data_IF_116872142946
#
_entry.id   IF_116872142946
#
_cell.length_a   1.000
_cell.length_b   1.000
_cell.length_c   1.000
_cell.angle_alpha   90.00
_cell.angle_beta   90.00
_cell.angle_gamma   90.00
#
_symmetry.space_group_name_H-M   'P 1'
#
loop_
_entity.id
_entity.type
_entity.pdbx_description
1 polymer ?
#
# COMPACT_ATOMS: atom_id res chain seq x y z
N UNK A 1 -8.14 -4.79 -2.95
CA UNK A 1 -8.23 -6.11 -4.09
C UNK A 1 -9.39 -6.12 -4.89
N UNK A 2 -10.62 -6.73 -4.13
CA UNK A 2 -11.56 -6.90 -4.96
C UNK A 2 -12.27 -5.79 -5.55
N UNK A 3 -11.98 -4.67 -5.80
CA UNK A 3 -12.58 -3.76 -6.68
C UNK A 3 -11.12 -3.58 -7.52
N UNK A 4 -10.38 -4.46 -7.71
CA UNK A 4 -9.43 -3.99 -8.98
C UNK A 4 -9.28 -5.39 -9.85
N UNK A 5 -10.43 -6.48 -9.69
CA UNK A 5 -10.86 -7.36 -10.42
C UNK A 5 -10.66 -7.07 -11.82
N UNK A 6 -9.79 -7.56 -12.86
CA UNK A 6 -10.17 -7.54 -14.00
C UNK A 6 -9.04 -6.13 -14.57
N UNK A 7 -8.40 -6.07 -13.75
CA UNK A 7 -7.25 -4.65 -13.85
C UNK A 7 -5.59 -5.61 -13.61
N UNK A 8 -4.32 -5.37 -14.12
CA UNK A 8 -3.25 -5.57 -14.20
C UNK A 8 -2.69 -5.09 -12.58
N UNK A 9 -3.65 -3.75 -12.30
CA UNK A 9 -2.71 -2.76 -11.17
C UNK A 9 -2.79 -3.38 -10.24
N UNK A 10 -1.78 -2.94 -9.17
CA UNK A 10 -0.98 -3.59 -7.85
C UNK A 10 -1.63 -2.72 -6.91
N UNK A 11 -2.33 -3.10 -5.68
CA UNK A 11 -2.74 -2.04 -4.62
C UNK A 11 -1.27 -2.42 -3.72
N UNK A 12 -0.87 -0.91 -3.69
CA UNK A 12 0.10 -0.65 -2.83
C UNK A 12 -0.12 -0.50 -1.07
N UNK A 13 0.51 -0.46 -0.28
CA UNK A 13 0.57 0.42 1.26
C UNK A 13 1.18 1.90 0.90
N UNK A 14 1.45 2.50 2.16
CA UNK A 14 2.45 3.28 1.97
C UNK A 14 3.24 3.52 3.26
N UNK A 15 4.46 4.32 3.70
CA UNK A 15 4.90 4.46 4.66
C UNK A 15 4.13 4.86 6.07
N UNK A 16 3.59 5.54 5.86
CA UNK A 16 2.30 6.58 6.76
C UNK A 16 1.83 5.49 7.47
N UNK A 17 2.18 4.91 8.50
CA UNK A 17 1.98 4.08 9.82
C UNK A 17 2.16 4.54 10.84
N UNK A 18 1.18 3.60 11.86
CA UNK A 18 1.43 3.99 13.08
C UNK A 18 2.46 3.78 13.43
N UNK A 19 3.00 4.47 14.74
CA UNK A 19 4.19 4.09 15.18
C UNK A 19 4.62 3.16 16.02
N UNK A 20 5.90 2.15 15.14
CA UNK A 20 6.13 0.98 16.02
C UNK A 20 5.04 -0.33 15.46
N UNK A 21 4.20 0.22 14.66
CA UNK A 21 3.15 -1.23 13.91
C UNK A 21 3.37 -1.24 12.36
N UNK A 22 4.18 -0.71 12.05
CA UNK A 22 4.51 -0.92 10.10
C UNK A 22 4.48 -2.14 10.00
N UNK A 23 5.34 -3.23 10.64
CA UNK A 23 5.49 -4.21 10.37
C UNK A 23 4.46 -5.22 10.56
N UNK A 24 3.56 -5.18 11.50
CA UNK A 24 2.29 -5.19 11.60
C UNK A 24 1.40 -5.02 10.46
N UNK A 25 0.87 -3.54 10.53
CA UNK A 25 0.47 -3.19 9.52
C UNK A 25 0.55 -3.47 7.84
N UNK A 26 1.94 -3.73 7.07
CA UNK A 26 2.08 -4.05 5.90
C UNK A 26 1.86 -5.58 5.69
N UNK A 27 1.87 -6.49 7.08
CA UNK A 27 1.35 -8.03 6.58
C UNK A 27 0.14 -8.01 6.54
N UNK A 28 -0.54 -7.55 7.66
CA UNK A 28 -1.87 -7.47 7.20
C UNK A 28 -2.45 -6.74 5.91
N UNK A 29 -1.45 -5.48 5.17
CA UNK A 29 -2.26 -5.42 3.96
C UNK A 29 -1.52 -6.89 2.74
N UNK A 30 -0.19 -7.33 2.85
CA UNK A 30 -0.05 -8.67 2.08
C UNK A 30 -1.24 -9.24 2.06
N UNK A 31 -1.83 -10.14 3.75
CA UNK A 31 -2.60 -11.03 4.39
C UNK A 31 -3.93 -10.52 3.54
N UNK A 32 -4.26 -9.22 3.35
CA UNK A 32 -5.88 -8.61 2.53
C UNK A 32 -5.75 -8.77 0.83
N UNK A 33 -4.30 -9.55 0.56
CA UNK A 33 -4.02 -9.65 -1.18
C UNK A 33 -3.62 -8.38 -1.79
N UNK A 34 -3.25 -7.69 -0.82
CA UNK A 34 -2.37 -6.14 -1.42
C UNK A 34 -0.70 -6.47 -1.06
N UNK A 35 -0.28 -5.30 -1.93
CA UNK A 35 1.25 -5.48 -1.99
C UNK A 35 2.27 -4.51 -0.61
N UNK A 36 3.45 -4.47 -0.80
CA UNK A 36 3.82 -3.61 0.12
C UNK A 36 4.79 -2.60 -0.70
N UNK A 37 4.45 -1.11 -0.58
CA UNK A 37 5.23 0.01 -1.06
C UNK A 37 6.83 -0.33 0.30
N UNK A 38 8.00 0.44 -0.53
CA UNK A 38 9.11 0.24 0.37
C UNK A 38 8.40 0.37 1.58
N UNK A 39 9.76 -0.67 2.47
CA UNK A 39 9.36 -0.54 3.72
C UNK A 39 10.58 0.71 4.61
N UNK A 40 11.18 1.08 4.32
CA UNK A 40 12.01 1.75 4.88
C UNK A 40 12.57 3.06 3.91
N UNK A 41 13.66 4.07 3.97
CA UNK A 41 14.48 4.47 3.54
C UNK A 41 15.87 3.96 2.58
N UNK A 42 15.88 2.61 2.85
CA UNK A 42 16.65 1.69 2.73
C UNK A 42 16.61 0.55 1.79
N UNK A 43 15.14 0.32 1.38
CA UNK A 43 14.69 -0.52 0.10
C UNK A 43 14.89 -0.21 -1.16
N UNK A 44 14.10 0.96 -1.08
CA UNK A 44 13.67 1.73 -2.89
C UNK A 44 13.92 3.22 -2.53
N UNK A 45 14.46 4.44 -3.53
CA UNK A 45 14.74 5.44 -3.61
C UNK A 45 13.13 5.80 -4.05
N UNK A 46 12.27 7.44 -3.33
CA UNK A 46 11.79 7.96 -3.59
C UNK A 46 12.06 9.10 -3.32
N UNK A 47 11.90 9.94 -4.93
CA UNK A 47 12.45 11.40 -4.92
C UNK A 47 11.22 11.90 -4.82
N UNK A 48 11.18 13.23 -3.98
CA UNK A 48 9.56 14.18 -4.27
C UNK A 48 9.83 15.34 -3.91
N UNK A 49 8.75 16.20 -3.99
CA UNK A 49 9.11 17.50 -3.99
C UNK A 49 9.96 18.46 -3.03
N UNK A 50 10.40 18.05 -1.82
CA UNK A 50 10.80 18.40 -1.22
C UNK A 50 13.04 18.02 -1.31
N UNK A 51 12.75 16.68 -1.76
CA UNK A 51 14.23 16.87 -2.76
C UNK A 51 14.69 17.07 -4.14
N UNK A 52 13.09 17.55 -5.19
CA UNK A 52 13.57 18.39 -6.13
C UNK A 52 13.93 19.81 -5.72
N UNK A 53 13.10 20.33 -4.99
CA UNK A 53 13.49 21.59 -4.33
C UNK A 53 14.92 21.88 -4.13
N UNK A 54 15.51 20.83 -3.12
CA UNK A 54 16.74 21.16 -2.84
C UNK A 54 17.90 20.50 -3.73
N UNK A 55 17.70 19.94 -4.81
CA UNK A 55 18.33 19.73 -5.91
C UNK A 55 18.57 20.90 -6.90
N UNK A 56 17.20 21.72 -7.03
CA UNK A 56 17.40 22.53 -7.88
C UNK A 56 16.86 21.92 -9.32
N UNK A 57 15.52 21.09 -9.10
CA UNK A 57 15.15 20.45 -10.28
C UNK A 57 15.00 18.92 -10.39
N UNK A 58 13.74 18.22 -11.47
CA UNK A 58 13.99 17.08 -11.20
C UNK A 58 15.05 16.45 -12.00
N UNK A 59 15.49 16.71 -12.98
CA UNK A 59 16.52 16.29 -13.72
C UNK A 59 17.72 15.63 -12.43
N UNK A 60 17.83 17.00 -11.87
CA UNK A 60 19.10 17.23 -10.84
C UNK A 60 19.19 16.29 -10.20
N UNK A 61 17.92 16.19 -9.41
CA UNK A 61 17.74 14.94 -8.08
C UNK A 61 17.96 13.73 -8.56
N UNK A 62 17.51 13.72 -9.82
CA UNK A 62 17.85 12.08 -10.26
C UNK A 62 18.90 11.72 -10.44
N UNK A 63 19.34 12.45 -11.28
CA UNK A 63 20.65 12.70 -11.68
C UNK A 63 22.14 12.15 -10.77
N UNK A 64 21.20 12.55 -9.42
CA UNK A 64 22.43 13.33 -7.94
C UNK A 64 22.18 11.59 -7.49
N UNK A 65 20.81 10.54 -8.09
CA UNK A 65 20.07 9.24 -7.39
C UNK A 65 21.07 8.23 -8.28
N UNK A 66 21.12 8.50 -9.30
CA UNK A 66 21.41 7.81 -10.25
C UNK A 66 23.05 6.75 -10.65
N UNK A 67 23.62 8.03 -10.07
CA UNK A 67 25.04 8.25 -10.26
C UNK A 67 25.30 6.88 -9.13
N UNK A 68 24.77 6.90 -7.87
CA UNK A 68 25.26 6.27 -6.32
C UNK A 68 23.89 5.06 -6.40
N UNK A 69 22.62 4.82 -7.20
CA UNK A 69 21.99 3.93 -6.92
C UNK A 69 21.34 3.32 -7.82
N UNK A 70 21.71 3.34 -9.10
CA UNK A 70 21.12 2.82 -10.59
C UNK A 70 20.81 1.46 -10.18
N UNK A 71 22.26 0.87 -10.01
CA UNK A 71 22.17 -0.99 -10.39
C UNK A 71 21.70 -1.44 -9.22
N UNK A 72 21.71 -0.51 -7.71
CA UNK A 72 20.96 -1.14 -5.88
C UNK A 72 19.81 -1.49 -5.98
N UNK A 73 18.89 -0.56 -6.47
CA UNK A 73 17.73 -0.17 -5.94
C UNK A 73 16.29 0.58 -7.10
N UNK A 74 15.37 0.19 -7.16
CA UNK A 74 14.64 0.92 -8.14
C UNK A 74 14.54 2.88 -7.74
N UNK A 75 14.12 4.00 -8.86
CA UNK A 75 14.22 5.11 -8.61
C UNK A 75 12.95 5.66 -9.03
N UNK A 76 12.23 5.55 -7.77
CA UNK A 76 10.76 6.76 -8.19
C UNK A 76 11.11 7.94 -8.16
N UNK A 77 10.04 8.67 -8.56
CA UNK A 77 9.84 10.41 -8.87
C UNK A 77 9.01 10.56 -8.95
N UNK A 78 8.18 10.95 -7.53
CA UNK A 78 6.52 11.93 -7.51
C UNK A 78 6.58 12.82 -8.16
N UNK A 79 5.62 12.83 -8.52
CA UNK A 79 5.67 14.53 -10.18
C UNK A 79 3.70 14.63 -9.52
N UNK A 80 3.71 15.80 -9.90
CA UNK A 80 2.51 16.60 -9.98
C UNK A 80 2.18 17.76 -11.06
N UNK A 81 3.29 17.69 -12.35
CA UNK A 81 2.58 17.80 -13.43
C UNK A 81 3.29 17.32 -14.67
N UNK A 82 2.92 17.90 -15.69
CA UNK A 82 3.21 16.70 -16.98
C UNK A 82 4.61 17.49 -17.61
N UNK A 83 5.55 18.54 -17.18
CA UNK A 83 6.66 19.11 -17.54
C UNK A 83 7.69 18.04 -16.30
N UNK A 84 7.54 17.93 -15.26
CA UNK A 84 8.13 16.99 -13.89
C UNK A 84 7.98 15.83 -14.46
N UNK A 85 6.91 15.12 -15.25
CA UNK A 85 6.56 13.86 -15.86
C UNK A 85 7.54 13.74 -16.95
N UNK A 86 8.22 14.58 -17.43
CA UNK A 86 8.90 14.67 -18.93
C UNK A 86 10.65 14.65 -18.61
N UNK A 87 10.57 15.78 -17.37
CA UNK A 87 12.01 15.41 -16.99
C UNK A 87 12.62 14.33 -16.19
N UNK A 88 11.98 13.71 -15.48
CA UNK A 88 11.80 12.49 -14.85
C UNK A 88 11.98 11.19 -15.55
N UNK A 89 11.34 11.46 -16.89
CA UNK A 89 11.33 10.04 -18.13
C UNK A 89 12.81 10.24 -18.57
N UNK A 90 13.33 11.46 -19.34
CA UNK A 90 14.09 12.16 -19.83
C UNK A 90 15.50 11.52 -18.39
N UNK A 91 15.31 12.03 -17.43
CA UNK A 91 16.53 11.72 -16.54
C UNK A 91 16.56 10.02 -16.14
N UNK A 92 15.13 9.03 -16.96
CA UNK A 92 15.91 7.62 -16.78
C UNK A 92 14.85 7.36 -15.33
N UNK A 93 14.11 7.95 -15.14
CA UNK A 93 13.22 6.81 -13.51
C UNK A 93 12.59 5.80 -13.53
N UNK A 94 12.92 5.27 -13.14
CA UNK A 94 12.03 3.84 -12.88
C UNK A 94 10.88 3.59 -13.15
N UNK A 95 10.54 4.42 -12.11
CA UNK A 95 8.70 4.65 -11.77
C UNK A 95 8.46 6.41 -11.19
N UNK A 96 6.89 6.39 -11.76
CA UNK A 96 6.65 8.04 -12.01
C UNK A 96 5.39 7.54 -11.39
N UNK A 97 5.76 8.31 -9.79
CA UNK A 97 4.01 8.18 -9.67
C UNK A 97 3.33 9.44 -9.82
N UNK A 98 2.43 9.36 -10.15
CA UNK A 98 1.28 10.67 -10.50
C UNK A 98 0.56 11.01 -9.07
N UNK A 99 0.94 12.07 -8.40
CA UNK A 99 0.45 12.58 -7.27
C UNK A 99 -0.71 13.26 -7.57
N UNK A 100 -2.07 13.21 -6.82
CA UNK A 100 -3.50 13.78 -6.73
C UNK A 100 -3.47 13.94 -8.23
N UNK A 101 -3.55 13.28 -9.61
CA UNK A 101 -4.04 13.20 -10.58
C UNK A 101 -5.30 12.88 -10.61
N UNK A 102 -6.22 12.77 -11.52
CA UNK A 102 -7.81 12.86 -11.60
C UNK A 102 -7.68 11.83 -12.83
N UNK A 103 -8.21 10.96 -13.44
CA UNK A 103 -8.20 10.39 -14.50
C UNK A 103 -8.02 10.33 -15.51
N UNK A 104 -8.47 11.74 -16.06
CA UNK A 104 -8.09 11.83 -17.23
C UNK A 104 -6.52 12.51 -17.13
N UNK A 105 -6.09 13.45 -16.69
CA UNK A 105 -4.80 13.26 -16.61
C UNK A 105 -3.95 12.09 -16.19
N UNK A 106 -4.17 11.56 -15.39
CA UNK A 106 -3.60 10.13 -15.15
C UNK A 106 -3.35 9.75 -17.01
N UNK A 107 -4.79 9.24 -17.75
CA UNK A 107 -4.66 8.99 -19.36
C UNK A 107 -3.44 9.36 -20.16
N UNK A 108 -3.44 10.95 -20.22
CA UNK A 108 -2.84 11.40 -20.38
C UNK A 108 -0.91 11.53 -20.13
N UNK A 109 -0.81 11.38 -18.91
CA UNK A 109 0.43 10.54 -18.49
C UNK A 109 0.69 9.29 -19.32
N UNK A 110 0.07 8.65 -18.90
CA UNK A 110 0.56 7.39 -19.94
C UNK A 110 0.70 7.41 -21.46
N UNK A 111 -0.06 8.20 -21.87
CA UNK A 111 -0.11 8.68 -23.30
C UNK A 111 1.82 8.99 -23.24
N UNK A 112 2.36 9.92 -22.26
CA UNK A 112 3.34 10.65 -22.83
C UNK A 112 4.37 9.36 -22.10
N UNK A 113 4.32 8.53 -21.03
CA UNK A 113 5.13 7.77 -20.68
C UNK A 113 5.30 6.49 -21.68
N UNK A 114 3.82 6.54 -22.56
CA UNK A 114 4.70 5.03 -23.02
C UNK A 114 5.65 4.01 -22.84
N UNK A 115 5.22 3.37 -21.76
CA UNK A 115 5.86 2.20 -21.30
C UNK A 115 7.43 2.07 -20.69
N UNK A 116 7.91 3.62 -20.72
CA UNK A 116 9.14 4.14 -20.83
C UNK A 116 9.33 3.58 -19.52
N UNK A 117 8.61 4.02 -18.74
CA UNK A 117 8.60 3.92 -17.02
C UNK A 117 7.18 2.97 -16.16
N UNK A 118 7.59 2.12 -15.23
CA UNK A 118 5.87 2.19 -14.68
C UNK A 118 5.57 3.12 -14.08
N UNK A 119 4.30 2.99 -13.68
CA UNK A 119 3.37 3.77 -13.07
C UNK A 119 2.89 3.84 -11.69
N UNK A 120 2.99 4.74 -11.11
CA UNK A 120 2.32 4.57 -9.95
C UNK A 120 1.18 5.40 -9.86
N UNK A 121 0.20 5.31 -9.07
CA UNK A 121 -1.09 6.50 -8.65
C UNK A 121 -0.75 6.91 -7.36
N UNK A 122 -0.90 8.07 -6.53
CA UNK A 122 -1.21 8.47 -5.05
C UNK A 122 -1.84 9.62 -4.87
N UNK A 123 -2.61 10.01 -3.94
CA UNK A 123 -3.09 10.94 -3.64
C UNK A 123 -4.47 10.67 -3.94
N UNK A 124 -5.42 11.05 -2.57
CA UNK A 124 -7.02 11.59 -3.11
C UNK A 124 -7.73 9.34 -3.48
N UNK A 125 -6.94 8.59 -3.60
CA UNK A 125 -7.29 7.40 -3.47
C UNK A 125 -8.48 6.64 -2.75
N UNK A 126 -9.86 6.76 -2.98
CA UNK A 126 -10.63 6.61 -1.85
C UNK A 126 -11.72 4.85 -2.90
N UNK A 127 -12.32 4.01 -2.04
CA UNK A 127 -12.83 2.56 -2.59
C UNK A 127 -13.51 3.43 -3.38
N UNK A 128 -14.64 4.60 -4.20
CA UNK A 128 -15.03 4.91 -4.92
C UNK A 128 -14.35 4.86 -6.05
N UNK A 129 -13.49 5.66 -6.37
CA UNK A 129 -12.48 6.08 -7.18
C UNK A 129 -11.46 5.01 -7.52
N UNK A 130 -10.77 4.04 -6.92
CA UNK A 130 -9.70 2.85 -7.23
C UNK A 130 -9.92 2.17 -8.30
N UNK A 131 -11.55 2.03 -8.56
CA UNK A 131 -11.83 1.17 -10.13
C UNK A 131 -11.48 2.13 -11.26
N UNK A 132 -11.93 3.29 -11.06
CA UNK A 132 -11.80 3.90 -12.29
C UNK A 132 -9.98 4.37 -12.74
N UNK A 133 -9.44 4.85 -11.63
CA UNK A 133 -7.99 4.72 -11.47
C UNK A 133 -7.26 3.87 -12.34
N UNK A 134 -8.13 2.31 -11.47
CA UNK A 134 -7.36 0.98 -12.40
C UNK A 134 -7.48 0.57 -13.31
N UNK A 135 -8.76 1.55 -14.02
CA UNK A 135 -8.90 1.11 -15.59
C UNK A 135 -8.25 1.76 -16.13
N UNK A 136 -7.21 2.87 -15.85
CA UNK A 136 -6.61 3.72 -16.88
C UNK A 136 -5.56 2.82 -17.52
N UNK A 137 -5.16 1.82 -16.73
CA UNK A 137 -3.90 0.84 -17.10
C UNK A 137 -2.85 1.34 -16.18
N UNK A 138 -3.03 2.12 -14.95
CA UNK A 138 -1.69 1.77 -14.42
C UNK A 138 -1.33 0.22 -13.59
N UNK A 139 0.00 0.43 -13.21
CA UNK A 139 1.31 -0.83 -12.92
C UNK A 139 0.57 -0.67 -11.37
N UNK A 140 0.69 0.38 -10.57
CA UNK A 140 0.45 0.52 -9.28
C UNK A 140 -0.30 1.84 -8.79
N UNK A 141 -1.23 1.23 -7.34
CA UNK A 141 -2.25 2.31 -6.89
C UNK A 141 -1.94 1.94 -5.15
N UNK A 142 -1.13 3.27 -4.87
CA UNK A 142 -1.00 3.55 -3.33
C UNK A 142 -1.76 4.18 -3.01
N UNK A 143 -1.92 3.42 -1.94
CA UNK A 143 -3.36 4.14 -0.86
C UNK A 143 -2.90 4.06 0.69
N UNK A 144 -2.89 5.28 1.26
CA UNK A 144 -2.35 5.49 2.95
C UNK A 144 -3.37 5.17 3.50
N UNK A 145 -4.85 5.01 3.25
CA UNK A 145 -5.91 4.94 4.07
C UNK A 145 -5.55 3.43 4.91
N UNK A 146 -4.89 2.12 3.99
CA UNK A 146 -4.75 1.10 4.04
C UNK A 146 -3.72 0.66 5.99
N UNK A 147 -2.73 1.79 5.90
CA UNK A 147 -2.33 2.08 7.40
C UNK A 147 -2.89 2.64 7.93
N UNK A 148 -2.91 3.67 7.95
CA UNK A 148 -3.22 5.50 8.72
C UNK A 148 -4.65 5.00 9.08
N UNK A 149 -5.55 4.96 8.50
CA UNK A 149 -7.20 4.57 8.54
C UNK A 149 -7.58 3.75 8.56
N UNK A 150 -7.07 2.44 8.98
CA UNK A 150 -7.62 0.92 8.39
C UNK A 150 -8.49 1.33 10.15
N UNK A 151 -10.01 0.48 10.01
CA UNK A 151 -11.26 0.73 11.19
C UNK A 151 -10.86 -0.93 11.76
N UNK A 152 -10.57 -0.86 13.72
CA UNK A 152 -10.45 -2.00 13.98
C UNK A 152 -11.81 -2.32 14.01
N UNK A 153 -11.02 -3.81 14.09
CA UNK A 153 -12.17 -4.80 14.04
C UNK A 153 -12.63 -4.91 15.56
N UNK A 154 -13.86 -4.81 15.92
CA UNK A 154 -15.02 -4.96 16.91
C UNK A 154 -14.78 -6.62 17.75
N UNK A 155 -13.86 -7.18 18.43
CA UNK A 155 -13.43 -8.27 18.97
C UNK A 155 -13.41 -8.36 20.19
N UNK A 156 -14.49 -9.56 21.14
CA UNK A 156 -14.78 -9.28 22.37
C UNK A 156 -14.70 -10.91 22.96
N UNK A 157 -13.70 -11.06 24.05
CA UNK A 157 -13.37 -12.35 24.68
C UNK A 157 -14.42 -12.63 25.88
N UNK A 158 -15.05 -13.59 25.75
CA UNK A 158 -15.97 -14.25 26.99
C UNK A 158 -15.10 -15.16 27.54
N UNK A 159 -14.92 -15.04 28.94
CA UNK A 159 -13.91 -16.10 30.00
C UNK A 159 -15.56 -17.33 30.14
N UNK A 160 -16.02 -18.01 29.38
CA UNK A 160 -16.58 -19.19 29.50
C UNK A 160 -16.16 -19.84 31.25
N UNK A 161 -16.69 -20.20 32.08
CA UNK A 161 -16.88 -20.94 33.14
C UNK A 161 -16.19 -22.84 32.61
N UNK A 162 -14.76 -22.91 33.11
CA UNK A 162 -14.27 -24.37 32.77
C UNK A 162 -14.86 -24.73 33.71
N UNK A 163 -16.36 -25.88 33.75
CA UNK A 163 -16.60 -26.97 34.56
C UNK A 163 -15.79 -28.02 33.96
N UNK A 164 -14.10 -28.10 34.80
CA UNK A 164 -13.65 -28.77 34.85
C UNK A 164 -14.48 -30.49 35.58
N UNK A 165 -14.28 -31.45 35.07
CA UNK A 165 -14.71 -32.38 34.83
C UNK A 165 -13.58 -33.06 36.20
N UNK A 166 -13.95 -32.54 37.28
CA UNK A 166 -13.70 -33.25 38.92
C UNK A 166 -14.17 -34.69 38.71
N UNK A 167 -13.04 -35.84 38.02
CA UNK A 167 -13.25 -37.10 38.09
C UNK A 167 -13.41 -37.41 39.78
N UNK A 168 -14.12 -37.94 39.99
CA UNK A 168 -14.45 -38.59 41.35
C UNK A 168 -15.75 -39.59 41.04
N UNK A 169 -15.18 -40.77 41.00
CA UNK A 169 -16.08 -41.23 40.67
C UNK A 169 -17.34 -42.00 41.85
N UNK A 170 -18.57 -42.49 42.08
CA UNK A 170 -18.86 -43.44 42.68
C UNK A 170 -19.56 -42.96 43.94
N UNK A 171 -20.95 -43.24 44.10
CA UNK A 171 -21.70 -44.25 44.53
C UNK A 171 -23.29 -44.81 44.27
N UNK A 172 -23.54 -45.50 43.68
CA UNK A 172 -25.01 -45.91 43.57
C UNK A 172 -26.00 -45.65 45.27
N UNK A 173 -27.21 -44.87 45.02
CA UNK A 173 -27.81 -45.39 45.62
C UNK A 173 -29.16 -45.61 45.62
N UNK A 174 -29.77 -46.76 45.19
CA UNK A 174 -31.22 -46.94 44.95
C UNK A 174 -32.04 -46.85 46.30
N UNK A 175 -33.40 -46.80 45.38
CA UNK A 175 -34.65 -47.03 45.93
C UNK A 175 -35.42 -45.09 46.91
N UNK A 176 -36.56 -45.30 46.52
CA UNK A 176 -37.64 -45.67 46.51
C UNK A 176 -39.00 -45.12 46.16
N UNK A 177 -39.65 -45.77 45.24
CA UNK A 177 -41.03 -45.84 45.21
C UNK A 177 -42.13 -44.49 46.19
N UNK A 178 -43.31 -44.06 45.91
CA UNK A 178 -44.14 -43.62 46.46
C UNK A 178 -44.65 -42.36 45.89
N UNK A 179 -46.09 -42.50 45.02
CA UNK A 179 -47.18 -42.20 44.89
C UNK A 179 -47.55 -41.02 43.99
#
# INVERSE_FOLDING_TARGET
AKKLTGTEARLLDTRKTTPCLRILEKYAVRAGGGYNHRFGLFDAVLIKDNHIAAAGGVKKAVDKVLRKYRDSVPVEVEVTNYRELREALEAGADIIMLDNMDPERIRKSLKIIRKRALVEVSGGVTLENIGEIAATGVDFISVGALTHSARSVDISMEVVSYAGKSGRGGRNNKASKGR
#
